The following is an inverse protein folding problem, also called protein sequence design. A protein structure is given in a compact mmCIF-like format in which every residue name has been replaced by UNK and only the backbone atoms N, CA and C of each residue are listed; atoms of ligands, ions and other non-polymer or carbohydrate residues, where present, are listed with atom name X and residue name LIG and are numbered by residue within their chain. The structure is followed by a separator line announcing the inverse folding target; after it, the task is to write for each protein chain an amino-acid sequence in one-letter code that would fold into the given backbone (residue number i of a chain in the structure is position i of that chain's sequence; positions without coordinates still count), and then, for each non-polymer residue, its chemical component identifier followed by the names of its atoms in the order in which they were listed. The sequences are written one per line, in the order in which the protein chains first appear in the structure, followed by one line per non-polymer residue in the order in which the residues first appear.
data_IF_179636220773
#
_entry.id   IF_179636220773
#
_cell.length_a   1.000
_cell.length_b   1.000
_cell.length_c   1.000
_cell.angle_alpha   90.00
_cell.angle_beta   90.00
_cell.angle_gamma   90.00
#
_symmetry.space_group_name_H-M   'P 1'
#
loop_
_entity.id
_entity.type
_entity.pdbx_description
1 polymer ?
#
# COMPACT_ATOMS: atom_id res chain seq x y z
N UNK A 1 -9.34 26.21 -8.15
CA UNK A 1 -10.21 25.89 -9.18
C UNK A 1 -11.28 24.69 -8.46
N UNK A 2 -12.43 25.08 -8.92
CA UNK A 2 -13.74 24.50 -8.04
C UNK A 2 -14.41 23.38 -9.40
N UNK A 3 -14.01 22.23 -9.24
CA UNK A 3 -14.61 21.14 -10.06
C UNK A 3 -15.90 20.64 -9.27
N UNK A 4 -16.61 20.18 -9.73
CA UNK A 4 -18.08 19.44 -8.94
C UNK A 4 -17.96 17.84 -9.64
N UNK A 5 -17.76 17.15 -9.07
CA UNK A 5 -17.17 15.76 -9.11
C UNK A 5 -19.12 15.15 -9.56
N UNK A 6 -19.53 14.64 -9.86
CA UNK A 6 -20.91 13.74 -10.03
C UNK A 6 -20.45 12.07 -10.28
N UNK A 7 -21.44 11.47 -9.67
CA UNK A 7 -21.57 9.86 -9.22
C UNK A 7 -22.47 9.22 -10.57
N UNK A 8 -22.51 8.73 -10.72
CA UNK A 8 -23.90 7.95 -11.79
C UNK A 8 -23.49 5.95 -11.88
N UNK A 9 -24.76 5.67 -12.23
CA UNK A 9 -24.63 3.80 -12.38
C UNK A 9 -24.22 4.23 -14.09
N UNK A 10 -23.98 2.89 -14.45
CA UNK A 10 -23.87 3.13 -15.70
C UNK A 10 -25.50 3.49 -16.97
N UNK A 11 -26.36 2.89 -15.97
CA UNK A 11 -27.70 3.09 -16.90
C UNK A 11 -28.22 4.48 -16.86
N UNK A 12 -27.39 5.02 -15.96
CA UNK A 12 -27.93 6.41 -15.53
C UNK A 12 -27.31 7.36 -16.34
N UNK A 13 -25.88 6.49 -16.55
CA UNK A 13 -24.62 7.87 -16.93
C UNK A 13 -25.36 8.45 -17.84
N UNK A 14 -24.78 10.11 -18.13
CA UNK A 14 -25.14 10.95 -19.41
C UNK A 14 -24.23 10.66 -20.23
N UNK A 15 -24.53 10.78 -21.72
CA UNK A 15 -23.60 10.54 -22.80
C UNK A 15 -22.17 10.82 -22.78
N UNK A 16 -21.85 11.89 -22.23
CA UNK A 16 -20.74 12.70 -21.85
C UNK A 16 -19.50 12.19 -21.19
N UNK A 17 -20.20 11.21 -19.98
CA UNK A 17 -18.77 10.16 -20.06
C UNK A 17 -18.73 9.05 -21.24
N UNK A 18 -18.96 8.72 -22.09
CA UNK A 18 -19.15 7.69 -22.90
C UNK A 18 -18.09 8.25 -24.14
N UNK A 19 -18.68 10.03 -24.43
CA UNK A 19 -18.07 10.73 -25.59
C UNK A 19 -17.04 11.67 -25.06
N UNK A 20 -16.63 11.25 -23.56
CA UNK A 20 -15.02 11.81 -23.04
C UNK A 20 -14.03 10.56 -23.04
N UNK A 21 -14.30 9.46 -22.88
CA UNK A 21 -14.01 7.73 -22.85
C UNK A 21 -13.23 7.78 -24.89
N UNK A 22 -14.39 8.12 -25.47
CA UNK A 22 -14.25 8.09 -26.94
C UNK A 22 -13.16 8.65 -27.48
N UNK A 23 -13.06 9.98 -26.90
CA UNK A 23 -12.24 10.69 -27.65
C UNK A 23 -10.70 10.79 -26.99
N UNK A 24 -10.65 10.10 -25.49
CA UNK A 24 -9.27 10.11 -25.08
C UNK A 24 -8.81 8.58 -25.28
N UNK A 25 -9.40 7.61 -25.09
CA UNK A 25 -9.11 6.22 -25.71
C UNK A 25 -9.12 5.52 -26.69
N UNK A 26 -9.80 6.21 -27.57
CA UNK A 26 -10.30 5.62 -28.64
C UNK A 26 -9.40 6.46 -30.12
N UNK A 27 -10.07 7.49 -29.78
CA UNK A 27 -9.77 8.69 -30.68
C UNK A 27 -8.21 8.83 -30.77
N UNK A 28 -7.84 9.66 -29.32
CA UNK A 28 -6.75 9.85 -29.61
C UNK A 28 -5.52 9.01 -29.07
N UNK A 29 -5.77 7.93 -28.18
CA UNK A 29 -4.97 6.94 -27.57
C UNK A 29 -4.55 5.72 -28.50
N UNK A 30 -5.64 5.54 -29.41
CA UNK A 30 -5.94 4.60 -30.36
C UNK A 30 -5.91 3.34 -29.72
N UNK A 31 -7.06 3.38 -28.50
CA UNK A 31 -7.06 2.17 -27.79
C UNK A 31 -8.15 1.49 -29.00
N UNK A 32 -8.31 0.32 -29.24
CA UNK A 32 -9.39 -0.10 -30.23
C UNK A 32 -10.70 -0.25 -29.27
N UNK A 33 -11.67 -0.06 -29.78
CA UNK A 33 -13.28 0.40 -29.64
C UNK A 33 -13.85 -1.00 -28.39
N UNK A 34 -13.71 -1.75 -29.26
CA UNK A 34 -13.73 -3.44 -28.06
C UNK A 34 -13.01 -3.42 -27.04
N UNK A 35 -11.90 -2.88 -26.51
CA UNK A 35 -11.49 -3.06 -25.27
C UNK A 35 -11.60 -2.05 -24.47
N UNK A 36 -11.89 -0.86 -25.35
CA UNK A 36 -12.62 0.17 -24.12
C UNK A 36 -14.04 -0.27 -23.06
N UNK A 37 -14.92 -0.60 -23.80
CA UNK A 37 -16.34 -0.85 -23.32
C UNK A 37 -16.03 -2.62 -22.86
N UNK A 38 -16.51 -2.63 -21.35
CA UNK A 38 -16.13 -4.34 -20.96
C UNK A 38 -17.63 -4.59 -19.90
N UNK A 39 -17.48 -5.41 -19.45
CA UNK A 39 -18.32 -6.31 -18.70
C UNK A 39 -18.23 -5.26 -17.65
N UNK A 40 -17.36 -4.22 -17.00
CA UNK A 40 -17.39 -3.74 -15.63
C UNK A 40 -17.61 -2.80 -15.65
N UNK A 41 -18.36 -2.44 -16.77
CA UNK A 41 -18.87 -1.18 -16.66
C UNK A 41 -20.26 -0.61 -16.25
N UNK A 42 -21.28 -2.12 -15.94
CA UNK A 42 -22.32 -2.59 -15.38
C UNK A 42 -22.24 -1.83 -14.49
N UNK A 43 -21.31 -2.62 -13.68
CA UNK A 43 -20.73 -2.75 -12.60
C UNK A 43 -20.41 -1.20 -12.03
N UNK A 44 -19.66 -0.37 -12.32
CA UNK A 44 -18.97 0.50 -11.81
C UNK A 44 -20.04 1.65 -11.43
N UNK A 45 -19.65 2.03 -10.23
CA UNK A 45 -19.76 4.21 -10.44
C UNK A 45 -18.75 4.35 -11.37
N UNK A 46 -19.36 5.23 -12.09
CA UNK A 46 -18.90 6.31 -12.95
C UNK A 46 -19.12 7.83 -12.41
N UNK A 47 -17.85 8.70 -12.68
CA UNK A 47 -17.87 9.79 -12.03
C UNK A 47 -17.81 10.82 -13.33
N UNK A 48 -18.14 12.02 -13.08
CA UNK A 48 -17.91 12.99 -14.33
C UNK A 48 -17.51 13.93 -13.46
N UNK A 49 -16.54 14.93 -14.06
CA UNK A 49 -15.71 15.98 -13.94
C UNK A 49 -16.58 17.18 -14.38
N UNK A 50 -17.23 18.17 -13.85
CA UNK A 50 -17.83 19.35 -13.84
C UNK A 50 -17.33 20.75 -13.80
N UNK A 51 -17.34 21.44 -14.88
CA UNK A 51 -16.63 23.21 -14.24
C UNK A 51 -17.77 23.32 -14.04
N UNK A 52 -17.61 25.04 -13.11
CA UNK A 52 -18.42 25.80 -12.95
C UNK A 52 -19.72 26.77 -13.67
N UNK A 53 -19.22 26.44 -15.24
CA UNK A 53 -20.16 26.30 -16.28
C UNK A 53 -21.01 25.42 -17.08
N UNK A 54 -21.03 24.52 -16.11
CA UNK A 54 -21.41 22.78 -16.72
C UNK A 54 -20.58 22.08 -17.61
N UNK A 55 -19.60 22.57 -17.95
CA UNK A 55 -19.18 21.57 -19.36
C UNK A 55 -18.23 20.50 -18.77
N UNK A 56 -18.71 19.30 -19.10
CA UNK A 56 -18.02 18.61 -18.73
C UNK A 56 -16.25 18.18 -18.99
N UNK A 57 -15.48 17.98 -18.50
CA UNK A 57 -14.35 17.97 -18.69
C UNK A 57 -13.38 16.51 -18.21
N UNK A 58 -13.92 15.97 -17.49
CA UNK A 58 -13.31 14.17 -17.43
C UNK A 58 -13.66 13.55 -16.44
N UNK A 59 -13.58 12.15 -16.73
CA UNK A 59 -14.41 11.08 -16.35
C UNK A 59 -13.18 9.80 -15.39
N UNK A 60 -13.58 9.46 -14.85
CA UNK A 60 -13.46 8.03 -13.92
C UNK A 60 -14.08 6.65 -13.96
N UNK A 61 -14.01 5.73 -13.30
CA UNK A 61 -14.71 4.58 -13.11
C UNK A 61 -14.24 4.16 -11.35
N UNK A 62 -15.05 3.56 -10.89
CA UNK A 62 -14.50 2.75 -9.41
C UNK A 62 -15.58 1.81 -9.37
N UNK A 63 -14.98 0.55 -9.57
CA UNK A 63 -16.08 -0.75 -9.04
C UNK A 63 -14.86 -1.51 -8.09
N UNK A 64 -15.78 -2.80 -7.31
CA UNK A 64 -15.12 -3.60 -6.72
C UNK A 64 -15.54 -5.34 -7.28
N UNK A 65 -15.09 -6.29 -7.67
CA UNK A 65 -15.81 -7.48 -7.83
C UNK A 65 -15.83 -8.13 -6.81
N UNK A 66 -15.08 -8.71 -5.63
CA UNK A 66 -15.26 -8.85 -4.53
C UNK A 66 -14.13 -8.43 -3.42
N UNK A 67 -14.64 -7.83 -2.34
CA UNK A 67 -13.74 -7.70 -0.88
C UNK A 67 -13.90 -6.22 -0.93
N UNK A 68 -11.84 -5.96 -0.35
CA UNK A 68 -12.11 -4.62 0.02
C UNK A 68 -10.94 -3.92 -0.34
N UNK A 69 -10.81 -4.42 -2.08
CA UNK A 69 -10.56 -3.94 -2.76
C UNK A 69 -11.15 -2.71 -3.84
N UNK A 70 -10.78 -1.47 -3.81
CA UNK A 70 -11.18 -0.81 -4.77
C UNK A 70 -10.54 -0.52 -6.35
N UNK A 71 -11.27 -0.64 -7.56
CA UNK A 71 -10.72 -0.19 -8.88
C UNK A 71 -10.94 0.68 -9.40
N UNK A 72 -9.54 1.64 -9.77
CA UNK A 72 -9.93 3.17 -9.97
C UNK A 72 -9.69 2.49 -11.65
N UNK A 73 -10.41 2.83 -12.38
CA UNK A 73 -10.03 3.21 -13.91
C UNK A 73 -10.34 3.89 -14.64
N UNK A 74 -10.11 3.70 -16.29
CA UNK A 74 -10.83 5.18 -17.08
C UNK A 74 -10.66 6.18 -16.88
N UNK A 75 -9.81 6.85 -16.06
CA UNK A 75 -9.53 7.84 -15.90
C UNK A 75 -9.12 8.75 -16.97
N UNK A 76 -10.20 9.81 -17.37
CA UNK A 76 -9.61 10.45 -18.56
C UNK A 76 -10.16 11.84 -18.23
N UNK A 77 -9.50 12.57 -18.94
CA UNK A 77 -9.29 14.45 -18.92
C UNK A 77 -9.23 14.55 -20.36
N UNK A 78 -10.35 15.58 -20.95
CA UNK A 78 -10.43 16.15 -22.41
C UNK A 78 -9.01 16.94 -22.25
N UNK A 79 -8.24 17.07 -23.46
CA UNK A 79 -7.19 17.67 -24.17
C UNK A 79 -6.83 18.99 -23.39
N UNK A 80 -8.07 19.61 -23.70
CA UNK A 80 -8.18 20.98 -23.00
C UNK A 80 -8.35 21.49 -22.12
N UNK A 81 -8.57 20.32 -21.07
CA UNK A 81 -8.76 20.89 -19.82
C UNK A 81 -7.38 20.43 -18.97
N UNK A 82 -6.46 19.75 -19.59
CA UNK A 82 -5.41 18.86 -18.66
C UNK A 82 -4.42 20.10 -18.30
N UNK A 83 -3.62 19.40 -17.29
CA UNK A 83 -2.69 20.18 -16.41
C UNK A 83 -3.69 21.71 -15.38
N UNK A 84 -4.76 21.67 -15.87
CA UNK A 84 -5.51 22.33 -14.41
C UNK A 84 -6.15 22.14 -12.95
N UNK A 85 -5.81 20.83 -13.25
CA UNK A 85 -5.43 20.08 -11.63
C UNK A 85 -7.16 19.38 -11.79
N UNK A 86 -8.02 19.11 -12.87
CA UNK A 86 -9.51 18.67 -12.45
C UNK A 86 -8.82 16.65 -12.12
N UNK A 87 -7.79 16.36 -13.04
CA UNK A 87 -7.32 14.81 -12.60
C UNK A 87 -7.19 15.06 -11.12
N UNK A 88 -6.35 15.78 -10.87
CA UNK A 88 -5.84 15.21 -9.21
C UNK A 88 -7.24 15.05 -8.27
N UNK A 89 -8.01 16.70 -8.58
CA UNK A 89 -9.04 16.67 -7.59
C UNK A 89 -10.30 15.73 -8.26
N UNK A 90 -10.24 14.91 -9.46
CA UNK A 90 -10.88 13.58 -9.16
C UNK A 90 -10.58 12.52 -8.55
N UNK A 91 -8.88 12.37 -8.84
CA UNK A 91 -8.62 11.02 -8.00
C UNK A 91 -8.50 10.85 -6.33
N UNK A 92 -8.47 12.85 -5.79
CA UNK A 92 -8.75 12.90 -4.23
C UNK A 92 -10.42 12.33 -3.99
N UNK A 93 -11.19 12.68 -4.91
CA UNK A 93 -12.88 12.31 -4.81
C UNK A 93 -13.38 10.78 -4.77
N UNK A 94 -11.86 9.86 -5.72
CA UNK A 94 -12.12 8.70 -5.69
C UNK A 94 -11.72 8.40 -3.91
N UNK A 95 -10.31 8.90 -4.02
CA UNK A 95 -9.55 8.36 -2.50
C UNK A 95 -10.48 7.96 -1.40
N UNK A 96 -11.20 9.55 -1.19
CA UNK A 96 -12.28 10.08 -0.22
C UNK A 96 -13.59 9.01 -0.88
N UNK A 97 -14.20 8.75 -1.50
CA UNK A 97 -15.76 8.01 -1.97
C UNK A 97 -14.91 6.34 -1.14
N UNK A 98 -14.09 5.74 -1.62
CA UNK A 98 -13.40 4.64 -1.54
C UNK A 98 -12.70 4.86 0.58
N UNK A 99 -12.61 5.79 1.31
CA UNK A 99 -11.89 6.15 2.83
C UNK A 99 -13.23 4.90 3.54
N UNK A 100 -12.80 3.76 3.97
CA UNK A 100 -13.21 3.57 5.08
C UNK A 100 -14.42 2.43 4.30
N UNK A 101 -14.21 2.25 3.20
CA UNK A 101 -15.35 0.91 2.75
C UNK A 101 -14.01 0.03 1.84
N UNK A 102 -13.18 0.73 1.33
CA UNK A 102 -11.83 -0.06 1.08
C UNK A 102 -10.77 -0.19 1.63
N UNK A 103 -10.04 -1.24 2.23
CA UNK A 103 -8.39 -1.31 2.36
C UNK A 103 -7.59 -0.96 1.51
N UNK A 104 -7.75 -1.40 0.26
CA UNK A 104 -6.89 -0.92 -0.67
C UNK A 104 -7.38 -0.44 -1.97
N UNK A 105 -6.93 0.73 -2.74
CA UNK A 105 -7.17 0.87 -4.36
C UNK A 105 -6.13 0.32 -4.97
N UNK A 106 -6.64 0.07 -6.10
CA UNK A 106 -5.50 -0.52 -7.27
C UNK A 106 -6.10 -0.02 -8.74
N UNK A 107 -5.09 0.36 -9.61
CA UNK A 107 -5.07 0.41 -10.90
C UNK A 107 -4.35 0.70 -11.85
N UNK A 108 -4.58 0.29 -13.07
CA UNK A 108 -3.24 0.08 -13.99
C UNK A 108 -3.29 1.16 -14.68
N UNK A 109 -2.17 1.88 -14.47
CA UNK A 109 -1.16 3.16 -14.79
C UNK A 109 -0.68 3.15 -15.98
N UNK A 110 -0.69 3.60 -16.56
CA UNK A 110 0.09 4.36 -18.02
C UNK A 110 1.47 4.52 -17.73
N UNK A 111 2.42 4.35 -18.31
CA UNK A 111 3.96 4.65 -17.59
C UNK A 111 4.80 6.03 -17.23
N UNK A 112 3.78 7.15 -18.48
CA UNK A 112 3.95 8.23 -18.13
C UNK A 112 2.94 8.87 -17.14
N UNK A 113 2.05 8.38 -16.32
CA UNK A 113 1.09 8.54 -15.67
C UNK A 113 1.21 7.99 -14.01
N UNK A 114 2.74 7.22 -13.94
CA UNK A 114 2.94 6.96 -12.28
C UNK A 114 3.46 7.92 -11.65
N UNK A 115 3.85 9.38 -11.94
CA UNK A 115 4.20 10.31 -11.44
C UNK A 115 3.16 10.66 -10.70
N UNK A 116 1.85 11.06 -11.73
CA UNK A 116 0.33 11.53 -11.21
C UNK A 116 0.37 10.68 -10.14
N UNK A 117 0.02 9.61 -9.76
CA UNK A 117 -0.66 8.69 -9.06
C UNK A 117 0.40 8.11 -7.86
N UNK A 118 1.58 8.52 -8.14
CA UNK A 118 2.44 8.48 -7.23
C UNK A 118 1.90 9.77 -6.05
N UNK A 119 2.56 10.67 -6.64
CA UNK A 119 1.36 12.28 -5.85
C UNK A 119 0.09 12.42 -5.43
N UNK A 120 -0.51 11.12 -5.22
CA UNK A 120 -1.69 10.80 -4.51
C UNK A 120 -1.79 9.67 -3.77
N UNK A 121 -0.40 9.29 -3.64
CA UNK A 121 -0.01 8.02 -2.40
C UNK A 121 -0.41 6.91 -2.82
N UNK A 122 0.12 6.23 -4.39
CA UNK A 122 -0.27 5.11 -4.98
C UNK A 122 1.43 4.63 -5.36
N UNK A 123 1.66 3.54 -5.18
CA UNK A 123 3.13 3.20 -5.20
C UNK A 123 2.88 1.90 -6.51
N UNK A 124 3.83 1.45 -7.28
CA UNK A 124 4.18 0.33 -8.33
C UNK A 124 4.30 -0.78 -7.59
N UNK A 125 3.46 -1.87 -8.03
CA UNK A 125 3.28 -3.08 -7.31
C UNK A 125 3.68 -4.97 -8.67
N UNK A 126 3.92 -4.01 -9.78
CA UNK A 126 4.56 -4.84 -10.74
C UNK A 126 5.35 -4.37 -12.00
N UNK A 127 5.94 -5.49 -12.44
CA UNK A 127 6.37 -5.26 -13.71
C UNK A 127 5.91 -4.75 -14.49
N UNK A 128 6.79 -3.88 -15.72
CA UNK A 128 5.42 -3.54 -16.73
C UNK A 128 5.23 -4.24 -17.75
N UNK A 129 3.96 -3.93 -18.08
CA UNK A 129 3.33 -5.46 -19.11
C UNK A 129 2.79 -4.39 -20.42
N UNK A 130 2.32 -5.09 -21.44
CA UNK A 130 1.27 -4.24 -22.54
C UNK A 130 0.20 -4.31 -22.45
N UNK A 131 -1.01 -2.72 -22.05
CA UNK A 131 -2.18 -2.82 -22.49
C UNK A 131 -2.71 -2.32 -23.27
N UNK A 132 -3.24 -2.74 -24.41
CA UNK A 132 -3.71 -2.25 -26.02
C UNK A 132 -2.44 -1.34 -26.41
N UNK A 133 -0.91 -1.91 -26.85
CA UNK A 133 0.24 -1.19 -27.00
C UNK A 133 0.01 -0.32 -26.29
N UNK A 134 0.19 -0.18 -25.10
CA UNK A 134 0.71 1.41 -23.93
C UNK A 134 1.11 0.31 -23.03
N UNK A 135 2.38 0.77 -22.64
CA UNK A 135 3.31 0.34 -21.57
C UNK A 135 1.67 0.50 -20.22
N UNK A 136 1.86 0.15 -19.19
CA UNK A 136 1.54 -0.31 -17.63
C UNK A 136 1.73 -0.51 -16.99
N UNK A 137 1.87 -0.31 -15.59
CA UNK A 137 2.38 -0.69 -14.74
C UNK A 137 0.92 -0.84 -13.46
N UNK A 138 0.45 -2.21 -12.86
CA UNK A 138 0.21 -2.26 -11.88
C UNK A 138 0.43 -0.95 -10.51
N UNK A 139 -0.09 0.16 -10.03
CA UNK A 139 -0.11 0.82 -8.85
C UNK A 139 -1.15 0.13 -7.76
N UNK A 140 -0.62 0.89 -6.37
CA UNK A 140 -2.02 0.59 -5.73
C UNK A 140 -1.57 1.17 -3.83
N UNK A 141 -2.65 1.73 -3.17
CA UNK A 141 -2.86 2.77 -2.65
C UNK A 141 -3.18 1.33 -0.81
N UNK A 142 -2.12 1.07 -0.07
CA UNK A 142 -3.29 0.58 0.98
C UNK A 142 -3.42 0.89 2.22
N UNK A 143 -3.88 2.51 2.13
CA UNK A 143 -3.80 3.23 2.80
C UNK A 143 -5.29 4.55 2.88
N UNK A 144 -6.13 4.24 2.38
CA UNK A 144 -6.60 5.56 1.53
C UNK A 144 -7.17 6.42 2.91
N UNK A 145 -7.97 5.72 3.73
CA UNK A 145 -8.30 6.71 4.84
C UNK A 145 -7.23 7.17 5.00
N UNK A 146 -5.89 7.07 5.19
CA UNK A 146 -5.06 8.07 6.29
C UNK A 146 -4.78 8.58 4.88
N UNK A 147 -4.91 8.86 3.82
CA UNK A 147 -4.69 9.64 2.64
C UNK A 147 -5.84 10.65 2.83
N UNK A 148 -7.11 10.29 3.02
CA UNK A 148 -7.63 10.96 2.98
C UNK A 148 -8.11 11.94 4.25
N UNK A 149 -7.76 11.82 5.13
CA UNK A 149 -7.38 12.26 6.48
C UNK A 149 -6.18 13.30 6.28
N UNK A 150 -5.47 13.16 5.27
CA UNK A 150 -4.25 14.32 5.12
C UNK A 150 -4.48 15.01 3.74
N UNK A 151 -5.78 15.07 2.99
CA UNK A 151 -6.12 15.97 1.72
C UNK A 151 -5.96 17.24 1.82
N UNK A 152 -5.17 18.29 2.87
CA UNK A 152 -4.61 19.30 2.60
C UNK A 152 -3.11 19.40 3.20
N UNK A 153 -2.58 18.20 2.95
CA UNK A 153 -1.43 18.20 3.36
C UNK A 153 -0.19 18.69 2.46
N UNK A 154 0.93 19.61 2.18
CA UNK A 154 1.65 19.62 1.42
C UNK A 154 2.95 18.18 1.27
N UNK A 155 2.52 17.27 0.77
CA UNK A 155 3.18 15.97 0.71
C UNK A 155 3.04 15.51 -0.49
N UNK A 156 4.87 15.85 -0.98
CA UNK A 156 4.65 15.63 -2.54
C UNK A 156 4.16 14.18 -3.02
N UNK A 157 4.87 13.07 -2.28
CA UNK A 157 4.66 12.05 -2.54
C UNK A 157 4.52 10.56 -1.53
N UNK A 158 2.96 11.05 -0.77
CA UNK A 158 2.73 10.41 0.56
C UNK A 158 3.14 9.08 0.86
N UNK A 159 3.69 8.77 1.74
CA UNK A 159 4.33 7.09 1.77
C UNK A 159 4.62 6.22 1.00
N UNK A 160 5.36 6.92 -0.27
CA UNK A 160 5.89 6.68 -1.41
C UNK A 160 7.48 6.06 -0.38
N UNK A 161 8.16 4.34 -0.19
CA UNK A 161 9.39 4.03 0.50
C UNK A 161 10.89 4.97 -0.08
N UNK A 162 11.37 5.64 0.16
CA UNK A 162 12.78 6.37 -0.38
C UNK A 162 12.27 7.75 -0.49
N UNK A 163 11.09 8.66 -0.61
CA UNK A 163 10.63 9.25 -1.12
C UNK A 163 9.59 10.56 0.06
N UNK A 164 9.47 9.71 0.79
CA UNK A 164 8.84 10.47 1.65
C UNK A 164 9.41 11.02 2.84
N UNK A 165 9.93 11.87 3.04
CA UNK A 165 10.62 12.63 3.58
C UNK A 165 10.37 12.89 4.89
N UNK A 166 8.73 13.54 5.29
CA UNK A 166 8.12 13.34 6.29
C UNK A 166 7.34 12.46 6.96
N UNK A 167 7.88 12.47 8.34
CA UNK A 167 7.18 11.10 9.37
C UNK A 167 5.80 11.25 9.34
N UNK A 168 4.69 10.40 9.32
CA UNK A 168 3.90 9.90 9.75
C UNK A 168 3.26 9.34 11.54
N UNK A 169 2.97 10.23 12.27
CA UNK A 169 2.21 10.00 13.33
C UNK A 169 1.17 9.09 13.45
N UNK A 170 1.04 7.95 14.25
CA UNK A 170 -0.05 7.43 14.57
C UNK A 170 0.00 6.84 16.33
N UNK A 171 -1.46 7.11 16.35
CA UNK A 171 -2.09 7.01 18.00
C UNK A 171 -2.91 6.05 18.21
N UNK A 172 -3.58 5.36 17.33
CA UNK A 172 -4.46 4.31 17.26
C UNK A 172 -3.68 3.25 16.31
N UNK A 173 -4.42 1.47 16.67
CA UNK A 173 -4.17 0.71 15.58
C UNK A 173 -4.17 0.61 14.38
N UNK A 174 -5.26 1.21 14.23
CA UNK A 174 -5.61 0.95 12.35
C UNK A 174 -4.75 1.71 11.75
N UNK A 175 -4.37 2.74 12.16
CA UNK A 175 -3.41 4.24 11.35
C UNK A 175 -2.11 3.51 11.11
N UNK A 176 -1.20 2.64 12.49
CA UNK A 176 -0.43 2.05 12.59
C UNK A 176 -0.52 1.05 11.60
N UNK A 177 -1.16 -0.10 11.49
CA UNK A 177 -1.12 -1.10 10.40
C UNK A 177 -1.58 -0.99 9.06
N UNK A 178 -1.89 0.42 8.39
CA UNK A 178 -2.04 1.35 7.10
C UNK A 178 -0.90 0.91 6.97
N UNK A 179 -0.05 2.09 7.83
CA UNK A 179 1.47 2.51 7.28
C UNK A 179 2.29 1.18 7.67
N UNK A 180 1.97 0.07 8.00
CA UNK A 180 2.82 -0.74 8.46
C UNK A 180 2.75 -1.79 6.80
N UNK A 181 1.52 -1.98 6.45
CA UNK A 181 1.26 -2.20 5.21
C UNK A 181 1.79 -1.75 3.97
N UNK A 182 1.21 -0.12 4.12
CA UNK A 182 1.77 0.21 2.99
C UNK A 182 3.51 0.55 2.62
N UNK A 183 3.99 0.06 3.97
CA UNK A 183 5.46 0.15 3.83
C UNK A 183 6.28 -0.82 3.50
N UNK A 184 5.16 -2.17 4.21
CA UNK A 184 5.62 -3.30 3.82
C UNK A 184 5.50 -3.82 2.19
N UNK A 185 4.91 -3.51 1.73
CA UNK A 185 3.61 -3.55 0.21
C UNK A 185 4.85 -3.11 -0.48
N UNK A 186 5.97 -2.13 0.01
CA UNK A 186 7.11 -1.51 -1.23
C UNK A 186 8.05 -1.80 -1.10
N UNK A 187 8.62 -3.49 -0.07
CA UNK A 187 9.89 -3.70 0.22
C UNK A 187 10.41 -4.96 -0.77
N UNK A 188 11.64 -4.14 -1.14
CA UNK A 188 12.21 -4.86 -2.33
C UNK A 188 13.10 -5.99 -2.11
N UNK A 189 13.77 -5.94 -0.81
CA UNK A 189 15.18 -6.99 -0.13
C UNK A 189 14.74 -7.43 1.45
N UNK A 190 14.33 -6.19 2.00
CA UNK A 190 14.61 -6.90 3.83
C UNK A 190 13.25 -6.25 4.69
N UNK A 191 13.10 -6.91 5.25
CA UNK A 191 12.07 -6.77 6.75
C UNK A 191 12.73 -7.34 8.22
N UNK A 192 12.81 -6.13 8.69
CA UNK A 192 13.88 -6.48 9.86
C UNK A 192 12.16 -6.73 11.24
N UNK A 193 11.76 -7.33 12.16
CA UNK A 193 10.89 -6.92 13.20
C UNK A 193 11.26 -7.38 14.37
N UNK A 194 11.19 -6.53 14.99
CA UNK A 194 11.58 -6.49 16.67
C UNK A 194 10.10 -5.81 17.38
N UNK A 195 9.81 -6.68 18.35
CA UNK A 195 9.14 -6.73 19.08
C UNK A 195 8.83 -7.14 20.73
N UNK A 196 7.91 -7.48 21.47
CA UNK A 196 8.17 -8.54 22.57
C UNK A 196 7.57 -9.75 22.35
N UNK A 197 6.38 -10.27 21.43
CA UNK A 197 5.94 -11.41 20.95
C UNK A 197 5.59 -11.01 19.62
N UNK A 198 4.90 -11.60 19.12
CA UNK A 198 4.59 -12.06 17.62
C UNK A 198 3.05 -11.66 17.51
N UNK A 199 2.44 -10.66 17.78
CA UNK A 199 1.15 -10.48 18.01
C UNK A 199 0.39 -11.34 16.96
N UNK A 200 -1.25 -11.98 17.25
CA UNK A 200 -1.67 -12.28 16.37
C UNK A 200 -2.49 -11.32 15.44
N UNK A 201 -3.39 -9.94 16.36
CA UNK A 201 -3.80 -9.12 15.56
C UNK A 201 -3.10 -8.40 14.82
N UNK A 202 -1.34 -8.25 15.08
CA UNK A 202 -0.60 -7.23 14.68
C UNK A 202 -0.27 -8.05 13.11
N UNK A 203 0.36 -8.83 13.53
CA UNK A 203 0.89 -9.79 12.29
C UNK A 203 0.44 -10.96 11.94
N UNK A 204 -0.60 -11.76 12.09
CA UNK A 204 -1.03 -12.61 11.81
C UNK A 204 -2.09 -12.44 10.98
N UNK A 205 -2.63 -11.06 10.56
CA UNK A 205 -3.31 -10.63 9.35
C UNK A 205 -3.28 -11.35 8.27
N UNK A 206 -4.29 -11.50 7.71
CA UNK A 206 -4.46 -11.68 5.62
C UNK A 206 -3.46 -10.76 5.07
N UNK A 207 -3.81 -9.93 5.49
CA UNK A 207 -3.22 -8.73 4.52
C UNK A 207 -1.81 -8.85 4.85
N UNK A 208 -1.22 -8.46 5.86
CA UNK A 208 0.26 -8.26 6.06
C UNK A 208 1.17 -9.89 6.09
N UNK A 209 0.72 -10.97 5.98
CA UNK A 209 1.01 -12.23 4.92
C UNK A 209 1.41 -12.31 3.85
N UNK A 210 0.41 -11.89 3.06
CA UNK A 210 0.54 -12.10 1.83
C UNK A 210 1.58 -10.93 2.01
N UNK A 211 1.95 -9.61 2.19
CA UNK A 211 2.72 -9.02 1.51
C UNK A 211 4.30 -9.08 2.39
N UNK A 212 4.19 -9.86 3.18
CA UNK A 212 5.51 -10.86 3.69
C UNK A 212 5.74 -12.04 2.83
N UNK A 213 4.81 -12.61 2.30
CA UNK A 213 4.94 -13.93 1.73
C UNK A 213 5.43 -13.37 -0.01
N UNK A 214 4.51 -12.45 -0.60
CA UNK A 214 4.96 -12.02 -1.65
C UNK A 214 6.54 -11.27 -1.92
N UNK A 215 7.66 -10.18 -0.51
CA UNK A 215 8.58 -10.12 -0.29
C UNK A 215 9.42 -11.23 -0.49
N UNK A 216 9.17 -12.44 0.34
CA UNK A 216 9.77 -13.94 0.49
C UNK A 216 10.36 -14.40 -0.63
N UNK A 217 9.04 -14.12 -1.56
CA UNK A 217 9.55 -14.89 -3.42
C UNK A 217 10.17 -13.99 -3.95
N UNK A 218 9.50 -12.59 -4.10
CA UNK A 218 10.48 -11.47 -5.01
C UNK A 218 11.43 -11.69 -5.29
N UNK A 219 12.75 -11.61 -4.28
CA UNK A 219 14.25 -11.91 -5.07
C UNK A 219 14.92 -12.80 -4.27
N UNK A 220 16.20 -13.56 -4.85
CA UNK A 220 17.13 -14.58 -4.02
C UNK A 220 17.73 -13.71 -2.64
N UNK A 221 17.98 -12.42 -2.52
CA UNK A 221 18.10 -12.10 -1.26
C UNK A 221 17.40 -11.55 -0.36
N UNK A 222 15.98 -11.82 -0.50
CA UNK A 222 14.72 -11.48 0.23
C UNK A 222 15.20 -11.93 1.75
N UNK A 223 15.02 -10.93 2.64
CA UNK A 223 15.36 -11.29 4.15
C UNK A 223 14.31 -10.82 5.05
N UNK A 224 13.94 -11.39 5.84
CA UNK A 224 12.83 -11.54 6.73
C UNK A 224 13.73 -11.91 8.02
N UNK A 225 13.63 -10.83 9.14
CA UNK A 225 14.09 -11.14 10.37
C UNK A 225 13.03 -11.11 11.21
N UNK A 226 12.88 -12.17 12.48
CA UNK A 226 11.57 -11.69 13.49
C UNK A 226 12.48 -12.03 14.52
N UNK A 227 12.37 -10.86 15.62
CA UNK A 227 13.39 -11.18 16.81
C UNK A 227 11.99 -10.85 18.01
N UNK A 228 11.94 -11.69 18.90
CA UNK A 228 11.59 -11.70 19.69
C UNK A 228 11.29 -11.84 21.16
N UNK A 229 10.91 -10.99 22.34
CA UNK A 229 11.23 -11.79 23.65
C UNK A 229 11.21 -13.11 23.98
N UNK A 230 9.85 -13.26 23.69
CA UNK A 230 8.70 -14.53 23.87
C UNK A 230 7.79 -15.19 23.27
N UNK A 231 8.13 -16.59 22.82
CA UNK A 231 7.51 -17.50 21.63
C UNK A 231 6.34 -17.88 22.60
N UNK A 232 5.96 -18.03 23.65
CA UNK A 232 4.66 -18.47 24.34
C UNK A 232 3.34 -18.13 23.32
N UNK A 233 3.38 -17.30 22.86
CA UNK A 233 1.91 -16.53 22.61
C UNK A 233 1.74 -17.72 21.22
N UNK A 234 2.53 -18.36 20.41
CA UNK A 234 3.06 -18.91 19.20
C UNK A 234 2.65 -20.28 19.46
N UNK A 235 2.47 -20.95 20.89
CA UNK A 235 2.48 -21.86 21.09
C UNK A 235 0.54 -22.23 21.38
N UNK A 236 0.40 -21.07 21.68
CA UNK A 236 -0.97 -21.32 22.25
C UNK A 236 -1.86 -21.40 21.09
N UNK A 237 -1.71 -20.53 20.43
CA UNK A 237 -2.81 -19.98 19.05
C UNK A 237 -1.31 -20.57 17.49
N UNK A 238 -2.00 -21.08 16.38
CA UNK A 238 -1.38 -21.47 14.95
C UNK A 238 -1.14 -20.12 14.66
N UNK A 239 0.29 -19.71 14.86
CA UNK A 239 0.62 -18.49 13.76
C UNK A 239 0.90 -18.73 12.49
N UNK A 240 0.28 -18.24 11.27
CA UNK A 240 0.66 -18.01 9.64
C UNK A 240 1.54 -18.06 9.36
N UNK A 241 2.34 -17.14 9.98
CA UNK A 241 3.78 -16.53 9.78
C UNK A 241 4.38 -17.53 9.96
N UNK A 242 4.34 -18.17 11.24
CA UNK A 242 5.27 -19.43 11.28
C UNK A 242 5.01 -20.10 10.55
N UNK A 243 4.09 -20.55 10.12
CA UNK A 243 4.02 -21.52 8.97
C UNK A 243 4.58 -21.11 7.42
N UNK A 244 4.30 -20.07 7.24
CA UNK A 244 5.22 -19.11 6.11
C UNK A 244 6.82 -19.75 6.47
N UNK A 245 7.31 -19.24 7.34
CA UNK A 245 9.08 -19.62 7.76
C UNK A 245 9.10 -21.52 7.69
N UNK A 246 8.28 -21.94 8.43
CA UNK A 246 8.72 -23.24 7.57
C UNK A 246 8.61 -23.72 6.37
N UNK A 247 8.07 -22.76 4.90
CA UNK A 247 7.73 -23.30 3.70
C UNK A 247 8.96 -22.74 3.28
N UNK A 248 9.52 -21.09 3.39
CA UNK A 248 10.58 -20.36 3.61
C UNK A 248 11.62 -20.34 4.28
N UNK A 249 12.52 -21.50 5.22
CA UNK A 249 13.18 -20.92 6.30
C UNK A 249 14.64 -20.10 5.63
N UNK A 250 15.19 -20.30 4.33
CA UNK A 250 16.02 -19.54 3.96
C UNK A 250 15.87 -18.15 3.71
N UNK A 251 14.30 -17.90 4.01
CA UNK A 251 14.08 -15.97 3.96
C UNK A 251 13.25 -15.09 5.32
N UNK A 252 12.73 -16.16 5.73
CA UNK A 252 12.25 -15.64 6.64
C UNK A 252 12.62 -16.42 8.36
N UNK A 253 13.30 -15.94 9.21
CA UNK A 253 14.01 -16.37 10.38
C UNK A 253 13.48 -15.63 11.45
N UNK A 254 13.21 -16.19 12.66
CA UNK A 254 12.58 -16.01 13.80
C UNK A 254 14.15 -16.23 14.76
N UNK A 255 14.12 -15.19 15.81
CA UNK A 255 14.72 -15.60 17.01
C UNK A 255 14.07 -15.16 18.37
N UNK A 256 15.01 -15.40 19.40
CA UNK A 256 14.52 -15.03 20.76
C UNK A 256 15.41 -14.27 20.77
N UNK A 257 15.23 -13.32 22.11
CA UNK A 257 16.49 -12.20 22.53
C UNK A 257 16.99 -13.15 23.67
N UNK A 258 18.44 -13.08 23.33
CA UNK A 258 19.12 -13.03 25.05
C UNK A 258 18.68 -11.97 26.06
N UNK A 259 17.53 -12.08 26.85
CA UNK A 259 17.44 -11.43 28.53
C UNK A 259 18.71 -10.81 28.86
N UNK A 260 19.93 -11.42 29.46
CA UNK A 260 20.97 -10.97 29.54
C UNK A 260 21.99 -9.99 28.96
N UNK A 261 21.58 -10.24 27.32
CA UNK A 261 22.52 -9.12 26.41
C UNK A 261 21.25 -7.61 26.64
N UNK A 262 22.20 -6.45 26.10
CA UNK A 262 21.53 -5.27 26.19
C UNK A 262 20.62 -4.97 24.79
N UNK A 263 19.29 -4.81 25.38
CA UNK A 263 18.21 -4.58 23.75
C UNK A 263 17.35 -3.50 24.41
N UNK A 264 16.52 -3.34 22.94
CA UNK A 264 16.10 -2.11 22.65
C UNK A 264 14.59 -2.00 23.96
N UNK A 265 14.24 -0.84 24.35
CA UNK A 265 12.81 -0.76 25.32
C UNK A 265 11.47 -0.58 24.04
N UNK A 266 12.27 -0.55 22.73
CA UNK A 266 10.99 0.44 22.24
C UNK A 266 10.90 -1.06 21.00
N UNK A 267 10.00 -1.34 20.74
CA UNK A 267 9.54 -2.03 19.25
C UNK A 267 9.74 -1.50 17.83
N UNK A 268 10.27 -2.07 16.75
CA UNK A 268 9.96 -1.13 15.38
C UNK A 268 10.60 -2.21 14.62
N UNK A 269 10.22 -1.83 13.19
CA UNK A 269 9.66 -2.79 12.04
C UNK A 269 11.03 -1.56 11.27
N UNK A 270 11.98 -2.11 10.73
CA UNK A 270 12.29 -1.95 9.30
C UNK A 270 12.24 -2.92 8.05
N UNK A 271 12.43 -1.48 7.34
CA UNK A 271 11.60 -2.20 5.77
C UNK A 271 12.74 -2.02 4.44
N UNK A 272 13.88 -1.80 4.11
CA UNK A 272 14.89 -1.97 3.06
C UNK A 272 15.61 -1.01 4.21
N UNK A 273 16.75 -0.42 3.34
CA UNK A 273 17.39 0.35 4.46
C UNK A 273 16.59 1.87 4.58
N UNK A 274 15.87 2.45 4.29
CA UNK A 274 14.29 3.31 4.16
C UNK A 274 13.82 3.48 4.62
N UNK A 275 12.71 2.52 5.07
CA UNK A 275 11.57 2.44 5.84
C UNK A 275 11.49 2.41 7.50
N UNK A 276 10.94 2.74 8.26
CA UNK A 276 10.87 2.25 9.71
C UNK A 276 9.54 2.75 10.01
N UNK A 277 9.02 1.38 10.78
CA UNK A 277 8.02 2.11 12.00
C UNK A 277 8.48 1.65 13.25
N UNK A 278 7.67 2.66 14.09
CA UNK A 278 8.80 2.77 15.64
C UNK A 278 7.78 3.09 16.05
N UNK A 279 7.45 2.13 17.71
CA UNK A 279 6.46 2.57 18.48
C UNK A 279 6.66 2.78 19.86
N UNK A 280 6.54 3.58 20.63
CA UNK A 280 7.13 4.36 22.10
C UNK A 280 7.22 3.52 23.03
N UNK A 281 5.87 2.18 22.56
CA UNK A 281 5.89 1.25 23.88
C UNK A 281 5.42 -0.04 23.49
N UNK A 282 5.64 -1.32 23.91
CA UNK A 282 5.36 -2.41 23.46
C UNK A 282 3.76 -2.63 23.53
N UNK A 283 2.71 -1.92 24.11
CA UNK A 283 1.82 -2.35 24.71
C UNK A 283 0.60 -1.42 24.47
N UNK A 284 1.21 -0.10 23.02
CA UNK A 284 0.38 0.84 23.01
C UNK A 284 1.04 1.05 21.41
N UNK A 285 -0.05 1.29 20.72
CA UNK A 285 0.13 1.69 19.07
C UNK A 285 0.42 2.98 18.87
N UNK A 286 1.30 4.15 19.60
CA UNK A 286 1.84 5.29 19.26
C UNK A 286 2.93 5.26 19.13
N UNK A 287 3.00 6.09 18.36
CA UNK A 287 4.41 5.80 17.43
C UNK A 287 4.47 6.77 15.92
N UNK A 288 5.60 6.51 14.92
CA UNK A 288 5.87 7.19 13.80
C UNK A 288 6.27 5.69 12.60
N UNK A 289 5.97 6.64 11.45
CA UNK A 289 6.71 5.69 10.72
C UNK A 289 7.27 6.53 10.01
N UNK A 290 8.86 6.61 9.35
CA UNK A 290 8.93 7.05 8.25
C UNK A 290 9.63 6.13 7.09
N UNK A 291 9.15 7.07 5.59
CA UNK A 291 9.59 5.90 4.72
C UNK A 291 10.71 6.62 4.03
N UNK A 292 11.21 8.03 3.96
CA UNK A 292 12.41 8.23 3.83
C UNK A 292 13.60 8.27 4.74
N UNK A 293 13.76 7.54 5.88
CA UNK A 293 14.67 7.88 7.19
C UNK A 293 15.87 6.72 7.19
N UNK A 294 16.34 6.73 6.12
CA UNK A 294 17.95 6.08 5.98
C UNK A 294 19.07 6.28 7.29
N UNK A 295 18.48 7.42 8.02
CA UNK A 295 19.59 7.18 9.27
C UNK A 295 19.69 6.76 10.09
N UNK A 296 17.86 6.41 10.74
CA UNK A 296 17.27 6.08 11.78
C UNK A 296 17.38 4.61 11.57
N UNK A 297 17.07 4.24 9.99
CA UNK A 297 17.05 2.40 9.78
C UNK A 297 18.61 1.93 10.23
N UNK A 298 19.60 3.08 9.79
CA UNK A 298 20.90 2.42 9.72
C UNK A 298 21.06 2.02 11.35
N UNK A 299 20.89 3.27 12.16
CA UNK A 299 21.02 3.16 13.47
C UNK A 299 20.49 1.77 14.19
N UNK A 300 19.32 1.39 14.15
CA UNK A 300 18.17 0.55 14.81
C UNK A 300 18.92 -1.07 14.06
N UNK A 301 19.36 -0.68 12.71
CA UNK A 301 19.50 -1.66 12.45
C UNK A 301 21.06 -2.47 12.47
N UNK A 302 22.03 -1.42 13.06
CA UNK A 302 23.27 -1.74 14.06
C UNK A 302 22.89 -2.15 15.39
N UNK A 303 22.07 -2.12 15.61
CA UNK A 303 21.19 -2.48 17.45
C UNK A 303 20.55 -3.86 17.08
N UNK A 304 19.76 -3.59 16.37
CA UNK A 304 19.07 -5.03 15.53
C UNK A 304 19.76 -6.26 15.38
N UNK A 305 20.81 -5.99 14.64
CA UNK A 305 22.02 -6.93 14.49
C UNK A 305 22.77 -7.61 15.53
N UNK A 306 23.15 -6.45 16.66
CA UNK A 306 23.42 -7.08 17.56
C UNK A 306 22.71 -7.84 18.35
N UNK A 307 21.85 -7.64 18.83
CA UNK A 307 20.54 -8.01 19.42
C UNK A 307 19.99 -9.71 18.54
N UNK A 308 20.32 -9.27 17.21
CA UNK A 308 19.84 -10.81 16.39
C UNK A 308 21.41 -11.60 16.45
N UNK A 309 21.99 -11.59 16.53
CA UNK A 309 23.73 -12.03 16.71
C UNK A 309 24.13 -13.05 18.05
N UNK A 310 23.38 -12.06 19.67
CA UNK A 310 23.10 -13.26 20.59
C UNK A 310 21.39 -13.78 20.44
N UNK A 311 20.71 -13.41 20.18
CA UNK A 311 19.79 -14.15 19.91
C UNK A 311 19.96 -15.37 19.39
N UNK A 312 18.86 -16.55 20.57
CA UNK A 312 18.83 -17.40 20.00
C UNK A 312 17.71 -18.64 19.42
N UNK A 313 17.99 -19.55 18.74
CA UNK A 313 16.60 -20.35 17.58
C UNK A 313 15.65 -20.29 18.94
N UNK A 314 14.19 -20.40 18.84
CA UNK A 314 13.06 -21.30 19.46
C UNK A 314 13.21 -22.87 19.42
N UNK A 315 12.92 -23.22 20.66
CA UNK A 315 13.33 -24.70 20.63
C UNK A 315 12.01 -25.03 19.98
N UNK A 316 10.96 -23.90 20.71
CA UNK A 316 9.46 -24.69 20.75
C UNK A 316 8.74 -24.54 19.31
N UNK A 317 9.43 -23.94 18.37
CA UNK A 317 9.33 -23.48 17.22
C UNK A 317 9.15 -24.74 16.10
N UNK A 318 9.96 -25.72 17.00
CA UNK A 318 10.79 -27.05 16.17
C UNK A 318 9.51 -27.70 16.29
N UNK A 319 8.87 -27.90 17.35
CA UNK A 319 7.99 -28.86 18.11
C UNK A 319 6.82 -28.44 18.09
N UNK A 320 6.29 -27.75 17.26
CA UNK A 320 5.01 -27.32 16.80
C UNK A 320 4.31 -28.25 15.85
N UNK A 321 3.42 -29.10 15.81
CA UNK A 321 2.70 -29.88 15.10
C UNK A 321 2.34 -29.24 13.88
N UNK A 322 2.11 -30.16 12.65
CA UNK A 322 2.20 -29.96 11.04
C UNK A 322 0.67 -29.49 11.28
#
# INVERSE_FOLDING_TARGET
MTVRIQKYSWQLAPEHIRDIRQKVFVEEQKVPPELEWDATDEIADHFLAILPDNTPAGVARLFSTLGETGHIGRMAILPEFRGQGIGEAMLRHLITESAGQYQELQLSAQQHAIAFYQRAGFHVCSEPYDDAGIPHLDMRCLAPTLLEAQAGSKRLRPMLLGEDTQSWRFENESSMLDLMDSMVGQAGQRLWLYDRVLDHDLYDRHRFRELVSGLARRHRLSEIRLLIHDDQSLIKRRHHLVELMRRLPSRIQLRLIDSDYPHENQPFMLVDRQGVVFRHDFNRPSGFAGFADSGRVKLLAENFQRMWDAGRSSLELRQLPL
#
